data_IF_831353386416
#
_entry.id   IF_831353386416
#
_cell.length_a   1.000
_cell.length_b   1.000
_cell.length_c   1.000
_cell.angle_alpha   90.00
_cell.angle_beta   90.00
_cell.angle_gamma   90.00
#
_symmetry.space_group_name_H-M   'P 1'
#
loop_
_entity.id
_entity.type
_entity.pdbx_description
1 polymer ?
#
# COMPACT_ATOMS: atom_id res chain seq x y z
N UNK A 1 -30.67 37.24 -42.05
CA UNK A 1 -30.27 35.71 -42.13
C UNK A 1 -29.65 35.64 -40.92
N UNK A 2 -29.29 35.39 -39.48
CA UNK A 2 -28.72 34.10 -39.11
C UNK A 2 -27.71 34.32 -38.68
N UNK A 3 -27.06 34.72 -37.06
CA UNK A 3 -26.39 33.63 -36.08
C UNK A 3 -25.32 33.45 -36.20
N UNK A 4 -23.90 33.20 -35.80
CA UNK A 4 -23.75 33.04 -34.03
C UNK A 4 -22.30 33.14 -33.91
N UNK A 5 -21.99 33.29 -32.68
CA UNK A 5 -20.55 33.72 -32.10
C UNK A 5 -20.30 32.23 -32.05
N UNK A 6 -19.00 32.27 -32.15
CA UNK A 6 -17.87 31.32 -31.94
C UNK A 6 -17.20 31.28 -30.56
N UNK A 7 -17.55 31.53 -29.32
CA UNK A 7 -16.87 31.02 -28.01
C UNK A 7 -16.48 29.87 -27.87
N UNK A 8 -15.28 29.74 -28.31
CA UNK A 8 -14.37 28.59 -28.50
C UNK A 8 -13.65 28.44 -26.55
N UNK A 9 -14.55 26.94 -26.03
CA UNK A 9 -14.03 27.23 -24.26
C UNK A 9 -12.35 27.11 -24.53
N UNK A 10 -12.41 27.91 -23.40
CA UNK A 10 -11.11 27.92 -22.24
C UNK A 10 -11.44 26.65 -21.39
N UNK A 11 -10.57 25.43 -21.93
CA UNK A 11 -10.79 24.12 -21.06
C UNK A 11 -9.62 24.00 -19.70
N UNK A 12 -10.15 23.43 -19.17
CA UNK A 12 -8.73 23.37 -18.13
C UNK A 12 -7.58 22.70 -17.88
N UNK A 13 -6.66 22.68 -18.50
CA UNK A 13 -5.29 22.40 -18.80
C UNK A 13 -4.36 22.50 -17.71
N UNK A 14 -4.71 23.74 -16.99
CA UNK A 14 -3.84 24.57 -16.06
C UNK A 14 -3.43 23.96 -14.71
N UNK A 15 -4.27 23.40 -14.26
CA UNK A 15 -4.87 22.28 -13.06
C UNK A 15 -4.11 21.11 -12.88
N UNK A 16 -4.03 20.41 -14.25
CA UNK A 16 -3.82 19.22 -13.98
C UNK A 16 -2.03 19.00 -14.12
N UNK A 17 -0.97 20.31 -14.57
CA UNK A 17 -0.07 19.90 -14.87
C UNK A 17 0.67 20.26 -13.69
N UNK A 18 0.49 21.19 -13.08
CA UNK A 18 0.51 22.01 -11.79
C UNK A 18 1.02 20.28 -10.69
N UNK A 19 -0.24 19.95 -10.64
CA UNK A 19 -0.40 18.92 -9.75
C UNK A 19 0.42 16.88 -10.17
N UNK A 20 1.26 17.32 -11.96
CA UNK A 20 2.29 16.49 -11.73
C UNK A 20 3.62 16.52 -11.95
N UNK A 21 3.85 18.12 -12.05
CA UNK A 21 4.92 18.68 -11.85
C UNK A 21 5.01 18.79 -9.92
N UNK A 22 4.35 18.59 -9.13
CA UNK A 22 4.35 18.55 -7.70
C UNK A 22 4.81 17.19 -6.94
N UNK A 23 4.01 16.22 -7.82
CA UNK A 23 4.54 15.08 -7.71
C UNK A 23 5.37 13.99 -8.34
N UNK A 24 6.07 14.78 -9.26
CA UNK A 24 7.31 14.35 -9.87
C UNK A 24 8.36 15.02 -8.94
N UNK A 25 8.33 15.95 -8.59
CA UNK A 25 9.38 16.66 -7.64
C UNK A 25 9.31 16.02 -5.81
N UNK A 26 8.14 15.36 -5.78
CA UNK A 26 8.07 14.81 -4.69
C UNK A 26 8.30 13.43 -4.68
N UNK A 27 8.50 12.51 -5.54
CA UNK A 27 8.83 11.10 -6.05
C UNK A 27 10.14 10.98 -5.69
N UNK A 28 10.26 9.78 -5.10
CA UNK A 28 11.84 9.44 -4.65
C UNK A 28 12.34 8.52 -5.94
N UNK A 29 13.49 8.99 -6.39
CA UNK A 29 14.46 9.22 -7.79
C UNK A 29 15.36 7.84 -7.06
N UNK A 30 14.65 7.00 -7.72
CA UNK A 30 15.72 5.68 -7.63
C UNK A 30 16.77 5.28 -8.37
N UNK A 31 17.93 5.20 -7.76
CA UNK A 31 19.33 5.16 -9.55
C UNK A 31 18.82 3.66 -10.42
N UNK A 32 19.19 3.91 -11.61
CA UNK A 32 19.86 2.66 -11.87
C UNK A 32 20.29 1.65 -11.41
N UNK A 33 20.02 0.43 -11.71
CA UNK A 33 20.78 -0.91 -11.61
C UNK A 33 20.68 -1.98 -12.39
N UNK A 34 21.51 -3.10 -11.88
CA UNK A 34 21.72 -4.54 -12.82
C UNK A 34 20.38 -4.99 -12.64
N UNK A 35 19.62 -5.15 -11.55
CA UNK A 35 18.68 -5.88 -11.37
C UNK A 35 17.66 -4.98 -12.14
N UNK A 36 17.52 -3.53 -12.06
CA UNK A 36 16.36 -3.00 -13.61
C UNK A 36 16.50 -3.33 -14.92
N UNK A 37 18.25 -3.73 -15.20
CA UNK A 37 18.70 -3.50 -16.20
C UNK A 37 18.22 -4.98 -16.91
N UNK A 38 18.11 -5.92 -16.48
CA UNK A 38 17.58 -7.43 -16.35
C UNK A 38 16.43 -7.56 -15.72
N UNK A 39 15.34 -6.15 -15.83
CA UNK A 39 13.75 -6.61 -15.17
C UNK A 39 13.11 -7.49 -15.86
N UNK A 40 12.41 -8.36 -15.66
CA UNK A 40 11.69 -9.26 -16.16
C UNK A 40 12.57 -10.54 -17.26
N UNK A 41 13.59 -10.35 -17.22
CA UNK A 41 14.88 -10.77 -18.07
C UNK A 41 15.62 -12.06 -17.08
N UNK A 42 16.06 -13.25 -17.56
CA UNK A 42 16.94 -13.81 -17.11
C UNK A 42 18.40 -13.24 -17.41
N UNK A 43 19.23 -13.18 -16.33
CA UNK A 43 20.35 -12.56 -16.40
C UNK A 43 21.21 -13.79 -16.95
N UNK A 44 22.44 -13.60 -17.61
CA UNK A 44 23.05 -14.75 -17.96
C UNK A 44 24.43 -15.31 -16.96
N UNK A 45 24.58 -13.85 -17.01
CA UNK A 45 25.48 -14.14 -15.81
C UNK A 45 25.59 -14.03 -13.95
N UNK A 46 24.24 -14.54 -13.86
CA UNK A 46 23.58 -14.83 -12.70
C UNK A 46 24.24 -15.05 -11.31
N UNK A 47 24.83 -15.30 -10.67
CA UNK A 47 25.36 -16.39 -9.96
C UNK A 47 26.56 -17.26 -10.17
N UNK A 48 27.17 -16.66 -11.87
CA UNK A 48 28.10 -17.32 -11.63
C UNK A 48 29.51 -17.14 -10.92
N UNK A 49 30.17 -17.69 -10.24
CA UNK A 49 31.26 -17.71 -9.65
C UNK A 49 32.74 -18.57 -10.32
N UNK A 50 33.62 -17.79 -10.78
CA UNK A 50 34.42 -18.25 -11.03
C UNK A 50 35.55 -19.13 -10.34
N UNK A 51 35.71 -20.11 -9.92
CA UNK A 51 37.14 -20.67 -8.82
C UNK A 51 38.16 -20.81 -9.44
N UNK A 52 39.12 -19.75 -9.06
CA UNK A 52 40.57 -19.27 -9.00
C UNK A 52 41.06 -21.33 -8.91
N UNK A 53 42.43 -22.06 -10.01
CA UNK A 53 42.81 -22.66 -9.95
C UNK A 53 43.75 -22.71 -8.97
N UNK A 54 43.44 -23.35 -7.95
CA UNK A 54 45.23 -23.45 -7.33
C UNK A 54 46.55 -24.38 -8.23
N UNK A 55 47.16 -23.55 -7.89
CA UNK A 55 48.61 -24.01 -8.93
C UNK A 55 49.31 -25.34 -8.17
N UNK A 56 48.96 -25.65 -6.97
CA UNK A 56 49.14 -27.04 -6.57
C UNK A 56 48.72 -28.41 -6.88
N UNK A 57 49.31 -28.77 -7.50
CA UNK A 57 48.46 -29.80 -8.22
C UNK A 57 48.74 -31.32 -7.03
N UNK A 58 49.49 -30.98 -5.84
CA UNK A 58 49.75 -31.73 -5.07
C UNK A 58 48.10 -32.04 -4.03
N UNK A 59 47.58 -30.76 -3.40
CA UNK A 59 46.25 -30.63 -2.65
C UNK A 59 45.15 -30.32 -3.00
N UNK A 60 44.63 -30.07 -4.53
CA UNK A 60 44.00 -29.96 -5.02
C UNK A 60 43.30 -31.02 -6.65
N UNK A 61 42.26 -31.62 -6.64
CA UNK A 61 41.59 -32.11 -7.48
C UNK A 61 42.23 -32.17 -9.08
N UNK A 62 42.52 -33.03 -9.85
CA UNK A 62 42.92 -32.38 -11.04
C UNK A 62 41.38 -31.40 -12.36
N UNK A 63 40.72 -31.71 -11.53
CA UNK A 63 39.20 -31.33 -12.52
C UNK A 63 38.75 -30.57 -11.15
N UNK A 64 38.31 -29.12 -11.64
CA UNK A 64 37.78 -28.44 -10.89
C UNK A 64 37.13 -27.46 -12.05
N UNK A 65 35.66 -27.63 -11.81
CA UNK A 65 34.31 -27.05 -12.53
C UNK A 65 34.69 -25.53 -12.32
N UNK A 66 35.31 -25.06 -13.46
CA UNK A 66 35.84 -23.45 -12.82
C UNK A 66 34.89 -22.30 -12.69
N UNK A 67 33.56 -23.03 -13.22
CA UNK A 67 32.15 -22.19 -13.37
C UNK A 67 30.88 -23.01 -12.15
N UNK A 68 31.26 -22.39 -11.07
CA UNK A 68 29.84 -22.89 -10.14
C UNK A 68 28.88 -22.00 -10.35
N UNK A 69 27.52 -22.00 -10.78
CA UNK A 69 26.14 -21.77 -9.98
C UNK A 69 25.68 -21.33 -8.64
N UNK A 70 25.40 -20.32 -7.91
CA UNK A 70 25.43 -20.11 -6.80
C UNK A 70 23.67 -19.22 -7.05
N UNK A 71 23.07 -19.95 -6.67
CA UNK A 71 21.54 -19.79 -6.37
C UNK A 71 21.22 -18.27 -5.84
N UNK A 72 21.97 -18.00 -4.50
CA UNK A 72 21.84 -17.15 -3.75
C UNK A 72 22.72 -15.44 -4.33
N UNK A 73 23.90 -15.88 -4.63
CA UNK A 73 24.47 -14.48 -5.55
C UNK A 73 22.89 -14.44 -6.73
N UNK A 74 22.85 -15.32 -7.30
CA UNK A 74 21.56 -14.64 -8.66
C UNK A 74 20.50 -14.43 -7.99
N UNK A 75 20.23 -14.63 -7.15
CA UNK A 75 18.83 -13.53 -6.17
C UNK A 75 19.18 -12.47 -5.54
N UNK A 76 20.27 -12.56 -5.31
CA UNK A 76 20.80 -11.20 -5.11
C UNK A 76 21.02 -9.78 -5.63
N UNK A 77 21.58 -10.40 -7.18
CA UNK A 77 21.86 -9.64 -7.89
C UNK A 77 20.26 -9.29 -9.07
N UNK A 78 19.49 -10.19 -8.74
CA UNK A 78 18.05 -10.20 -8.96
C UNK A 78 17.17 -8.84 -8.28
N UNK A 79 17.40 -8.92 -6.95
CA UNK A 79 16.97 -7.46 -5.91
C UNK A 79 17.92 -6.72 -5.55
N UNK A 80 16.70 -5.38 -5.39
CA UNK A 80 17.53 -4.64 -4.54
C UNK A 80 17.39 -4.73 -3.26
N UNK A 81 18.02 -4.09 -2.07
CA UNK A 81 17.89 -4.16 -1.01
C UNK A 81 18.05 -2.54 -0.68
N UNK A 82 16.86 -1.52 0.09
CA UNK A 82 16.94 -0.43 0.01
C UNK A 82 16.51 -0.56 1.18
N UNK A 83 17.30 0.43 2.30
CA UNK A 83 17.66 0.58 3.58
C UNK A 83 16.04 1.81 3.63
N UNK A 84 15.34 1.75 4.42
CA UNK A 84 14.34 2.44 4.99
C UNK A 84 15.08 3.71 5.62
N UNK A 85 15.26 4.70 4.97
CA UNK A 85 15.68 6.06 5.24
C UNK A 85 14.71 7.14 5.90
N UNK A 86 13.58 6.31 6.38
CA UNK A 86 12.59 7.33 7.79
C UNK A 86 13.16 6.60 9.20
N UNK A 87 12.56 7.52 9.99
CA UNK A 87 12.86 6.90 11.32
C UNK A 87 11.10 6.06 11.57
N UNK A 88 11.43 5.08 12.37
CA UNK A 88 10.49 4.61 13.03
C UNK A 88 9.50 5.04 14.16
N UNK A 89 8.39 5.49 13.94
CA UNK A 89 7.58 6.15 14.76
C UNK A 89 6.65 4.93 15.15
N UNK A 90 6.38 4.93 16.42
CA UNK A 90 5.09 4.03 17.03
C UNK A 90 3.92 4.56 17.09
N UNK A 91 2.74 3.63 16.72
CA UNK A 91 1.67 4.42 16.54
C UNK A 91 1.31 4.92 17.97
N UNK A 92 0.39 5.59 18.76
CA UNK A 92 0.72 5.97 20.29
C UNK A 92 -1.27 6.22 20.52
N UNK A 93 -1.92 5.92 19.71
CA UNK A 93 -3.18 5.51 19.64
C UNK A 93 -3.95 4.31 18.98
N UNK A 94 -5.47 4.36 19.37
CA UNK A 94 -6.02 2.97 19.29
C UNK A 94 -7.18 3.26 18.97
N UNK A 95 -7.65 2.20 17.55
CA UNK A 95 -9.06 2.77 17.13
C UNK A 95 -10.24 2.77 17.85
N UNK A 96 -10.27 1.65 19.38
CA UNK A 96 -11.46 2.20 19.96
C UNK A 96 -12.97 2.51 19.66
N UNK A 97 -12.92 1.85 18.50
CA UNK A 97 -14.59 2.07 18.28
C UNK A 97 -15.18 0.79 18.99
N UNK A 98 -16.50 0.66 19.27
CA UNK A 98 -16.86 0.14 19.81
C UNK A 98 -17.19 -1.65 19.30
N UNK A 99 -17.33 -2.60 19.75
CA UNK A 99 -17.31 -3.70 18.99
C UNK A 99 -18.68 -4.28 19.61
N UNK A 100 -19.07 -5.27 18.94
CA UNK A 100 -20.36 -6.06 18.61
C UNK A 100 -20.63 -6.80 20.45
N UNK A 101 -19.30 -7.01 20.96
CA UNK A 101 -18.99 -7.70 22.18
C UNK A 101 -19.20 -6.77 23.28
N UNK A 102 -19.36 -5.18 22.77
CA UNK A 102 -19.18 -4.31 24.03
C UNK A 102 -17.66 -3.96 24.37
N UNK A 103 -16.30 -4.95 23.88
CA UNK A 103 -15.36 -4.41 24.20
C UNK A 103 -14.75 -3.29 22.84
N UNK A 104 -13.67 -2.54 22.90
CA UNK A 104 -13.58 -1.44 22.39
C UNK A 104 -12.34 -1.94 21.44
N UNK A 105 -12.10 -1.51 20.33
CA UNK A 105 -11.36 -2.09 19.19
C UNK A 105 -10.16 -1.45 19.90
N UNK A 106 -8.90 -3.01 20.35
CA UNK A 106 -7.48 -2.40 20.63
C UNK A 106 -6.61 -2.41 19.02
N UNK A 107 -6.96 -2.25 17.94
CA UNK A 107 -5.63 -2.37 17.00
C UNK A 107 -5.25 -0.69 16.88
N UNK A 108 -3.69 -0.87 16.37
CA UNK A 108 -3.06 0.31 17.00
C UNK A 108 -2.53 0.62 14.98
N UNK A 109 -3.20 0.58 13.97
CA UNK A 109 -3.66 0.94 12.62
C UNK A 109 -2.64 2.65 12.48
N UNK A 110 -1.80 2.83 11.74
CA UNK A 110 -1.75 4.30 11.54
C UNK A 110 -2.82 5.70 10.93
N UNK A 111 -3.51 5.06 10.15
CA UNK A 111 -4.78 5.64 9.41
C UNK A 111 -5.37 4.84 8.95
N UNK A 112 -5.90 4.16 8.96
CA UNK A 112 -7.68 3.13 8.74
C UNK A 112 -7.07 1.78 9.43
N UNK A 113 -8.29 1.52 10.57
CA UNK A 113 -8.51 0.39 10.90
C UNK A 113 -9.23 -0.79 9.61
N UNK A 114 -9.00 -1.63 9.47
CA UNK A 114 -9.40 -2.84 8.42
C UNK A 114 -10.83 -3.07 8.78
N UNK A 115 -11.35 -2.78 9.86
CA UNK A 115 -12.60 -3.02 10.51
C UNK A 115 -13.23 -1.58 10.20
N UNK A 116 -13.26 -0.89 10.73
CA UNK A 116 -13.98 0.45 10.57
C UNK A 116 -13.58 1.83 10.43
N UNK A 117 -12.46 1.46 9.22
CA UNK A 117 -12.60 2.43 8.27
C UNK A 117 -11.20 3.89 9.17
N UNK A 118 -11.46 4.75 8.59
CA UNK A 118 -10.67 5.93 9.24
C UNK A 118 -10.41 5.93 10.68
N UNK A 119 -9.67 5.87 11.06
CA UNK A 119 -8.97 5.86 12.55
C UNK A 119 -9.54 7.30 13.16
N UNK A 120 -10.28 7.73 13.85
CA UNK A 120 -10.33 9.02 14.53
C UNK A 120 -10.36 8.80 16.18
N UNK A 121 -10.10 10.04 16.77
CA UNK A 121 -9.59 10.04 18.20
C UNK A 121 -11.02 10.26 19.09
N UNK A 122 -10.63 8.89 19.56
CA UNK A 122 -12.14 8.36 20.69
C UNK A 122 -11.42 8.34 22.09
N UNK A 123 -12.55 8.55 22.93
CA UNK A 123 -12.31 8.72 24.29
C UNK A 123 -12.11 7.19 24.94
N UNK A 124 -12.33 6.85 25.83
CA UNK A 124 -12.42 5.46 26.83
C UNK A 124 -13.63 4.94 26.53
N UNK A 125 -14.65 5.71 26.05
CA UNK A 125 -16.05 5.07 25.46
C UNK A 125 -16.33 4.58 24.71
N UNK A 126 -15.47 4.97 23.51
CA UNK A 126 -15.40 4.67 22.12
C UNK A 126 -16.34 5.99 21.56
N UNK A 127 -16.29 7.37 22.29
CA UNK A 127 -17.10 8.32 21.46
C UNK A 127 -16.31 9.04 20.93
N UNK A 128 -16.21 9.57 19.38
CA UNK A 128 -15.51 10.34 18.87
C UNK A 128 -15.45 11.91 19.34
N UNK A 129 -14.31 12.51 19.70
CA UNK A 129 -14.30 13.68 20.35
C UNK A 129 -14.55 14.73 19.57
N UNK A 130 -13.80 14.44 18.47
CA UNK A 130 -13.66 15.44 17.38
C UNK A 130 -15.45 15.91 16.38
N UNK A 131 -16.28 17.26 16.52
CA UNK A 131 -17.57 17.40 16.26
C UNK A 131 -17.28 16.72 14.63
N UNK A 132 -16.72 17.18 13.76
CA UNK A 132 -16.02 17.00 12.43
C UNK A 132 -16.26 15.48 12.16
N UNK A 133 -16.03 14.74 12.99
CA UNK A 133 -15.91 13.50 12.76
C UNK A 133 -16.94 12.55 13.55
N UNK A 134 -17.96 12.86 14.55
CA UNK A 134 -19.35 13.03 14.69
C UNK A 134 -20.28 13.12 13.31
N UNK A 135 -20.01 14.01 12.83
CA UNK A 135 -21.02 14.46 11.98
C UNK A 135 -21.07 12.94 10.73
N UNK A 136 -19.67 12.95 10.03
CA UNK A 136 -19.20 11.75 9.19
C UNK A 136 -19.70 10.92 9.76
N UNK A 137 -19.45 10.41 10.66
CA UNK A 137 -19.72 8.86 11.30
C UNK A 137 -21.15 8.59 11.21
N UNK A 138 -22.22 9.99 12.05
CA UNK A 138 -23.29 9.74 12.06
C UNK A 138 -23.97 9.83 10.55
N UNK A 139 -23.75 10.35 9.25
CA UNK A 139 -23.77 10.34 8.14
C UNK A 139 -23.54 8.98 7.90
N UNK A 140 -22.51 8.45 7.82
CA UNK A 140 -22.53 6.87 7.43
C UNK A 140 -22.83 6.13 7.74
N UNK A 141 -23.14 6.04 9.29
CA UNK A 141 -24.31 5.11 9.69
C UNK A 141 -26.02 5.51 9.01
N UNK A 142 -26.17 6.28 9.20
CA UNK A 142 -27.79 6.46 8.22
C UNK A 142 -27.67 5.75 6.86
N UNK A 143 -26.34 6.02 6.02
CA UNK A 143 -26.45 5.35 4.71
C UNK A 143 -26.33 4.24 5.20
N UNK A 144 -25.69 3.52 6.11
CA UNK A 144 -25.68 2.10 6.05
C UNK A 144 -26.65 1.32 6.61
N UNK A 145 -27.44 1.87 7.73
CA UNK A 145 -29.08 1.61 7.69
C UNK A 145 -30.00 2.00 6.29
N UNK A 146 -29.75 3.01 5.24
CA UNK A 146 -30.84 2.56 4.63
C UNK A 146 -30.43 1.76 3.20
N UNK A 147 -29.03 1.74 3.28
CA UNK A 147 -28.88 0.59 2.49
C UNK A 147 -28.60 -1.08 2.72
N UNK A 148 -29.21 -0.64 3.62
CA UNK A 148 -29.79 -2.47 3.93
C UNK A 148 -31.24 -2.97 4.22
N UNK A 149 -32.01 -3.00 2.73
CA UNK A 149 -33.12 -3.43 2.44
C UNK A 149 -33.34 -5.18 3.51
N UNK A 150 -33.16 -5.35 4.79
CA UNK A 150 -33.41 -6.55 4.98
C UNK A 150 -34.55 -6.82 6.24
N UNK A 151 -34.40 -5.43 7.06
CA UNK A 151 -35.50 -5.92 8.49
C UNK A 151 -37.25 -5.47 8.47
N UNK A 152 -37.70 -5.48 7.10
CA UNK A 152 -38.70 -5.08 6.90
C UNK A 152 -39.95 -6.43 6.89
N UNK A 153 -38.63 -7.82 6.25
CA UNK A 153 -39.69 -8.85 5.91
C UNK A 153 -39.93 -9.68 7.37
N UNK A 154 -39.20 -9.64 8.97
CA UNK A 154 -39.99 -10.02 10.11
C UNK A 154 -40.79 -9.89 10.75
N UNK A 155 -41.29 -8.54 10.28
CA UNK A 155 -42.51 -8.29 10.50
C UNK A 155 -43.81 -8.40 10.10
N UNK A 156 -43.73 -9.00 8.78
CA UNK A 156 -44.99 -9.45 8.17
C UNK A 156 -45.51 -10.53 8.68
N UNK A 157 -44.26 -11.69 8.95
CA UNK A 157 -44.98 -13.41 9.19
C UNK A 157 -45.19 -12.92 11.32
N UNK A 158 -44.90 -12.36 12.20
CA UNK A 158 -45.92 -12.73 13.18
C UNK A 158 -46.66 -12.30 13.55
N UNK A 159 -47.85 -11.53 13.17
CA UNK A 159 -48.85 -11.37 13.03
C UNK A 159 -50.38 -12.06 12.99
N UNK A 160 -49.94 -13.73 12.23
CA UNK A 160 -50.88 -14.60 11.79
C UNK A 160 -50.64 -15.81 12.47
N UNK A 161 -50.39 -15.76 13.80
CA UNK A 161 -50.86 -17.59 14.38
C UNK A 161 -51.16 -17.16 15.91
#
# INVERSE_FOLDING_TARGET
MSKASESILSSPKASTESKKQDQESAAPVIPFGLDLYYWGEDQPTAGRILKFSSQHQFWVPHEVEEEVENKELAAMMKTRYITFAGKFEPVKHKCKAPMPNGSLCERQDRVKCPFHGLIVPRDDLGNPTNPEDIVRLEKEKKAKQEAQPGTTIAKIFFTEF
#
